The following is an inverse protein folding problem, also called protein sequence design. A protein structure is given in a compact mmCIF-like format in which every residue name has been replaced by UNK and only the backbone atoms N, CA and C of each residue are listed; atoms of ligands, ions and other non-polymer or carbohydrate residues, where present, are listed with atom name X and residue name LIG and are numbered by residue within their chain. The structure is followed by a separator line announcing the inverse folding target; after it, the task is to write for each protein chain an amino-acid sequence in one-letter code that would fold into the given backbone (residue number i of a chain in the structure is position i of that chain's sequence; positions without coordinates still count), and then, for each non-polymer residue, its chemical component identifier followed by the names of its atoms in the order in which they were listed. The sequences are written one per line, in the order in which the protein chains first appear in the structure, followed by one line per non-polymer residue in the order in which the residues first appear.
data_IF_546205037594
#
_entry.id   IF_546205037594
#
_cell.length_a   1.000
_cell.length_b   1.000
_cell.length_c   1.000
_cell.angle_alpha   90.00
_cell.angle_beta   90.00
_cell.angle_gamma   90.00
#
_symmetry.space_group_name_H-M   'P 1'
#
loop_
_entity.id
_entity.type
_entity.pdbx_description
1 polymer ?
#
# COMPACT_ATOMS: atom_id res chain seq x y z
N UNK A 1 -5.82 2.11 -11.96
CA UNK A 1 -6.08 3.42 -12.70
C UNK A 1 -4.74 3.95 -12.28
N UNK A 2 -3.79 4.46 -13.46
CA UNK A 2 -2.53 5.27 -13.18
C UNK A 2 -2.77 6.55 -12.71
N UNK A 3 -1.75 7.40 -12.04
CA UNK A 3 -1.60 8.52 -11.54
C UNK A 3 -2.54 9.39 -12.80
N UNK A 4 -3.63 10.51 -12.33
CA UNK A 4 -4.19 11.75 -13.46
C UNK A 4 -2.76 12.47 -13.06
N UNK A 5 -3.14 12.75 -14.91
CA UNK A 5 -2.71 14.05 -15.51
C UNK A 5 -3.22 15.44 -15.32
N UNK A 6 -2.73 16.58 -15.65
CA UNK A 6 -3.46 17.88 -16.09
C UNK A 6 -3.51 17.73 -17.40
N UNK A 7 -4.91 18.08 -17.85
CA UNK A 7 -5.85 18.24 -19.17
C UNK A 7 -5.95 20.06 -19.86
N UNK A 8 -4.77 20.88 -18.95
CA UNK A 8 -5.24 22.01 -19.48
C UNK A 8 -4.48 22.59 -21.24
N UNK A 9 -5.49 23.09 -21.72
CA UNK A 9 -5.02 23.41 -22.97
C UNK A 9 -3.52 24.12 -23.09
N UNK A 10 -2.52 23.60 -23.97
CA UNK A 10 -1.21 23.81 -24.26
C UNK A 10 -0.26 22.66 -23.43
N UNK A 11 0.73 23.31 -23.19
CA UNK A 11 1.93 22.14 -22.80
C UNK A 11 1.67 21.69 -21.38
N UNK A 12 1.32 20.16 -21.41
CA UNK A 12 1.44 19.33 -19.72
C UNK A 12 2.68 18.84 -19.60
N UNK A 13 3.20 18.82 -18.16
CA UNK A 13 4.28 18.02 -17.68
C UNK A 13 4.11 17.13 -16.90
N UNK A 14 4.41 16.17 -17.20
CA UNK A 14 4.25 15.14 -15.82
C UNK A 14 5.73 14.51 -15.28
N UNK A 15 6.09 14.11 -14.03
CA UNK A 15 7.11 13.55 -13.63
C UNK A 15 6.40 12.16 -13.15
N UNK A 16 7.47 10.86 -13.25
CA UNK A 16 7.04 9.21 -12.60
C UNK A 16 8.30 10.08 -11.49
N UNK A 17 8.09 9.49 -10.35
CA UNK A 17 8.61 9.52 -9.23
C UNK A 17 9.53 8.14 -8.90
N UNK A 18 9.39 7.28 -10.11
CA UNK A 18 9.99 5.51 -10.14
C UNK A 18 9.63 5.13 -8.72
N UNK A 19 7.78 5.00 -8.58
CA UNK A 19 7.42 4.26 -7.96
C UNK A 19 6.03 3.56 -8.60
N UNK A 20 5.89 2.69 -7.78
CA UNK A 20 4.74 1.99 -8.48
C UNK A 20 3.26 2.62 -7.76
N UNK A 21 1.98 2.56 -8.47
CA UNK A 21 0.86 2.40 -7.71
C UNK A 21 1.26 2.11 -6.26
N UNK A 22 0.52 3.00 -5.49
CA UNK A 22 0.42 2.55 -3.94
C UNK A 22 -0.53 1.34 -3.81
N UNK A 23 -1.18 0.80 -2.64
CA UNK A 23 -1.98 0.00 -2.48
C UNK A 23 -3.42 0.64 -2.36
N UNK A 24 -4.56 -0.05 -2.05
CA UNK A 24 -6.06 -0.09 -1.96
C UNK A 24 -5.85 0.90 -0.48
N UNK A 25 -6.29 2.37 -0.44
CA UNK A 25 -6.13 3.42 0.95
C UNK A 25 -7.95 2.78 1.45
N UNK A 26 -7.67 3.14 2.85
CA UNK A 26 -8.30 3.26 3.60
C UNK A 26 -9.11 4.28 3.90
N UNK A 27 -10.57 4.54 3.36
CA UNK A 27 -10.89 6.25 2.84
C UNK A 27 -11.87 6.69 4.12
N UNK A 28 -12.42 5.75 4.94
CA UNK A 28 -13.20 6.02 6.23
C UNK A 28 -12.23 6.48 7.47
N UNK A 29 -10.96 7.06 7.39
CA UNK A 29 -10.28 7.72 8.18
C UNK A 29 -9.58 9.16 7.64
N UNK A 30 -8.97 9.70 9.03
CA UNK A 30 -8.43 11.02 8.85
C UNK A 30 -7.26 10.84 7.15
N UNK A 31 -6.50 11.54 6.74
CA UNK A 31 -6.05 12.25 5.62
C UNK A 31 -4.49 11.61 5.96
N UNK A 32 -4.00 11.37 6.96
CA UNK A 32 -2.69 11.28 7.22
C UNK A 32 -2.69 9.12 7.72
N UNK A 33 -3.51 8.99 8.03
CA UNK A 33 -4.05 7.59 8.29
C UNK A 33 -4.70 6.89 6.96
N UNK A 34 -4.78 7.20 5.97
CA UNK A 34 -4.91 6.03 5.13
C UNK A 34 -4.25 5.67 3.97
N UNK A 35 -2.98 5.68 4.67
CA UNK A 35 -1.94 5.14 3.97
C UNK A 35 -1.83 5.24 2.82
N UNK A 36 -0.49 4.80 2.41
CA UNK A 36 0.81 5.32 0.96
C UNK A 36 -0.35 5.29 0.06
N UNK A 37 0.09 6.58 -0.94
CA UNK A 37 -0.23 6.98 -1.78
C UNK A 37 0.91 6.13 -3.17
N UNK A 38 2.18 5.77 -3.05
CA UNK A 38 3.03 5.10 -3.69
C UNK A 38 3.46 3.71 -3.70
N UNK A 39 3.47 3.05 -4.02
CA UNK A 39 3.81 1.62 -3.66
C UNK A 39 5.65 1.29 -3.67
N UNK A 40 5.99 0.40 -4.18
CA UNK A 40 7.37 -0.02 -4.46
C UNK A 40 7.78 0.73 -5.41
N UNK A 41 9.62 1.07 -5.01
CA UNK A 41 10.21 1.55 -5.98
C UNK A 41 10.25 0.70 -7.28
N UNK A 42 10.54 1.46 -8.47
CA UNK A 42 10.12 0.61 -9.95
C UNK A 42 11.88 0.24 -9.95
N UNK A 43 12.02 -1.07 -10.30
CA UNK A 43 13.57 -1.75 -10.49
C UNK A 43 14.16 -1.26 -11.87
N UNK A 44 15.40 -0.91 -12.01
CA UNK A 44 16.69 -0.62 -12.51
C UNK A 44 15.94 -2.00 -14.04
N UNK A 45 15.71 -1.46 -15.57
CA UNK A 45 15.05 -1.63 -16.46
C UNK A 45 14.88 -0.61 -17.45
N UNK A 46 13.83 -1.35 -18.92
CA UNK A 46 13.76 -0.88 -19.54
C UNK A 46 11.95 -0.74 -19.29
N UNK A 47 11.54 -0.02 -19.49
CA UNK A 47 9.96 0.87 -19.41
C UNK A 47 9.69 1.13 -20.45
N UNK A 48 8.06 0.82 -21.15
CA UNK A 48 7.37 1.38 -21.96
C UNK A 48 6.59 2.72 -21.46
N UNK A 49 6.65 3.89 -21.53
CA UNK A 49 5.84 5.18 -21.11
C UNK A 49 4.76 4.94 -22.07
N UNK A 50 3.46 5.21 -22.02
CA UNK A 50 2.17 5.01 -22.80
C UNK A 50 1.32 6.16 -22.45
N UNK A 51 1.15 7.00 -23.25
CA UNK A 51 0.09 8.50 -23.35
C UNK A 51 -1.11 7.76 -24.03
N UNK A 52 -2.59 8.09 -23.86
CA UNK A 52 -3.52 7.72 -23.85
C UNK A 52 -4.71 9.20 -24.37
N UNK A 53 -4.14 9.82 -25.56
CA UNK A 53 -5.06 11.10 -26.14
C UNK A 53 -6.21 10.96 -27.07
N UNK A 54 -7.32 11.39 -26.78
CA UNK A 54 -7.95 11.31 -27.49
C UNK A 54 -8.32 9.76 -28.27
N UNK A 55 -8.31 8.87 -27.53
CA UNK A 55 -8.65 7.69 -27.88
C UNK A 55 -7.55 6.91 -28.86
N UNK A 56 -6.17 7.99 -29.38
CA UNK A 56 -5.22 7.63 -30.08
C UNK A 56 -4.05 6.84 -28.60
N UNK A 57 -3.11 5.85 -29.03
CA UNK A 57 -1.68 5.21 -28.04
C UNK A 57 -0.64 5.99 -28.97
N UNK A 58 0.03 6.64 -27.39
CA UNK A 58 1.75 7.15 -28.35
C UNK A 58 2.63 6.48 -27.16
N UNK A 59 3.64 5.63 -27.52
CA UNK A 59 4.66 4.33 -26.68
C UNK A 59 5.76 5.22 -27.08
N UNK A 60 6.73 5.27 -25.94
CA UNK A 60 8.19 5.46 -25.75
C UNK A 60 8.62 4.86 -24.75
N UNK A 61 10.09 3.96 -25.04
CA UNK A 61 10.39 3.59 -24.55
C UNK A 61 11.64 4.40 -23.28
N UNK A 62 11.90 4.18 -22.08
CA UNK A 62 12.72 5.03 -20.97
C UNK A 62 13.49 3.84 -20.52
N UNK A 63 14.63 3.87 -20.36
CA UNK A 63 15.53 3.32 -19.66
C UNK A 63 15.84 3.85 -18.10
N UNK A 64 15.53 3.01 -17.38
CA UNK A 64 15.84 3.31 -15.37
C UNK A 64 16.88 2.96 -15.28
N UNK A 65 18.09 3.85 -15.43
CA UNK A 65 19.39 3.04 -14.72
C UNK A 65 19.42 3.03 -12.85
N UNK A 66 20.50 2.09 -12.64
CA UNK A 66 20.41 1.98 -11.23
C UNK A 66 21.30 3.16 -10.89
N UNK A 67 21.35 3.70 -9.58
CA UNK A 67 21.73 5.05 -8.53
C UNK A 67 23.19 4.46 -8.87
N UNK A 68 24.23 5.39 -9.30
CA UNK A 68 25.43 5.28 -8.73
C UNK A 68 26.33 5.15 -7.96
N UNK A 69 25.45 5.85 -6.43
CA UNK A 69 25.57 6.42 -5.19
C UNK A 69 25.18 5.11 -4.30
N UNK A 70 23.98 4.40 -4.68
CA UNK A 70 23.70 2.79 -4.03
C UNK A 70 24.98 1.58 -4.24
N UNK A 71 25.40 1.61 -3.29
CA UNK A 71 25.90 -0.07 -3.67
C UNK A 71 25.32 -0.99 -3.42
N UNK A 72 23.67 -1.01 -3.09
CA UNK A 72 22.43 -2.28 -3.31
C UNK A 72 23.22 -2.71 -5.21
N UNK A 73 23.36 -4.23 -5.10
CA UNK A 73 23.65 -5.30 -6.27
C UNK A 73 21.45 -5.26 -6.48
N UNK A 74 21.82 -5.50 -7.79
CA UNK A 74 20.74 -5.64 -8.61
C UNK A 74 19.28 -6.92 -7.80
N UNK A 75 20.12 -8.08 -7.28
CA UNK A 75 19.63 -9.17 -6.19
C UNK A 75 18.88 -8.25 -5.03
N UNK A 76 19.87 -7.28 -4.40
CA UNK A 76 19.52 -6.45 -3.02
C UNK A 76 17.92 -5.65 -3.60
N UNK A 77 18.22 -5.12 -4.63
CA UNK A 77 16.90 -4.14 -5.07
C UNK A 77 15.82 -5.34 -5.39
N UNK A 78 15.96 -6.20 -5.80
CA UNK A 78 14.89 -6.84 -6.28
C UNK A 78 14.30 -7.83 -4.80
N UNK A 79 15.23 -8.14 -3.87
CA UNK A 79 14.55 -8.12 -3.03
C UNK A 79 13.86 -7.59 -1.84
N UNK A 80 14.49 -6.04 -1.78
CA UNK A 80 13.47 -4.94 -1.31
C UNK A 80 12.16 -4.57 -1.93
N UNK A 81 11.97 -5.03 -3.41
CA UNK A 81 10.96 -4.90 -4.08
C UNK A 81 9.97 -5.73 -3.77
N UNK A 82 10.51 -6.79 -3.89
CA UNK A 82 9.49 -8.31 -3.62
C UNK A 82 9.00 -7.85 -2.51
N UNK A 83 9.49 -7.81 -1.17
CA UNK A 83 9.21 -7.53 -0.02
C UNK A 83 8.45 -6.62 0.37
N UNK A 84 8.36 -4.91 -0.44
CA UNK A 84 7.48 -4.00 -0.52
C UNK A 84 6.31 -4.43 -0.88
N UNK A 85 6.53 -4.41 -2.17
CA UNK A 85 5.20 -5.17 -3.04
C UNK A 85 4.36 -6.14 -2.59
N UNK A 86 4.86 -6.81 -1.31
CA UNK A 86 4.14 -8.01 -0.69
C UNK A 86 3.24 -6.87 0.13
N UNK A 87 3.82 -6.49 1.11
CA UNK A 87 3.57 -5.99 2.12
C UNK A 87 2.46 -4.54 2.20
N UNK A 88 2.73 -3.94 0.75
CA UNK A 88 1.57 -2.68 0.39
C UNK A 88 0.66 -3.89 -0.27
N UNK A 89 0.63 -5.05 -0.88
CA UNK A 89 -0.24 -5.66 -1.35
C UNK A 89 -1.31 -6.46 0.05
N UNK A 90 -0.53 -7.09 1.01
CA UNK A 90 -1.31 -6.69 2.42
C UNK A 90 -2.22 -5.82 3.14
N UNK A 91 -1.29 -4.72 3.11
CA UNK A 91 -2.19 -3.43 3.40
C UNK A 91 -3.47 -3.17 2.54
N UNK A 92 -3.52 -3.58 1.16
CA UNK A 92 -4.40 -3.15 0.35
C UNK A 92 -5.49 -4.08 0.60
N UNK A 93 -5.28 -5.32 0.93
CA UNK A 93 -6.43 -6.65 1.30
C UNK A 93 -6.96 -5.97 2.98
N UNK A 94 -6.03 -5.62 3.72
CA UNK A 94 -6.47 -4.96 4.91
C UNK A 94 -7.65 -4.06 4.49
N UNK A 95 -7.17 -3.27 4.09
CA UNK A 95 -7.68 -1.87 3.42
C UNK A 95 -8.88 -2.12 3.19
N UNK A 96 -9.28 -2.92 2.04
CA UNK A 96 -10.36 -3.35 1.56
C UNK A 96 -11.21 -3.73 2.33
N UNK A 97 -11.05 -4.36 3.01
CA UNK A 97 -11.85 -5.24 4.56
C UNK A 97 -13.00 -4.11 5.02
N UNK A 98 -11.59 -2.97 5.34
CA UNK A 98 -12.05 -1.74 6.40
C UNK A 98 -13.01 -0.81 5.57
N UNK A 99 -12.60 -0.16 4.30
CA UNK A 99 -13.69 0.07 3.63
C UNK A 99 -14.95 -0.62 3.09
N UNK A 100 -15.01 -1.89 3.64
CA UNK A 100 -16.32 -2.87 3.04
C UNK A 100 -16.79 -2.95 4.77
N UNK A 101 -16.37 -2.43 5.60
CA UNK A 101 -16.95 -3.02 6.56
C UNK A 101 -17.52 -1.28 6.66
N UNK A 102 -16.95 -0.39 6.87
CA UNK A 102 -17.65 1.19 6.97
C UNK A 102 -18.71 0.61 6.05
N UNK A 103 -18.62 0.49 4.96
CA UNK A 103 -19.74 0.63 3.78
C UNK A 103 -20.90 -0.09 4.43
N UNK A 104 -20.63 -1.55 5.14
CA UNK A 104 -21.65 -1.92 5.77
C UNK A 104 -22.46 -1.40 7.09
N UNK A 105 -21.37 -0.73 7.75
CA UNK A 105 -21.90 -0.07 9.00
C UNK A 105 -23.38 0.88 8.80
N UNK A 106 -23.53 1.52 7.80
CA UNK A 106 -23.59 3.10 6.90
C UNK A 106 -25.18 2.79 7.37
N UNK A 107 -25.52 1.68 6.95
CA UNK A 107 -27.29 0.71 7.04
C UNK A 107 -27.41 -0.26 7.51
N UNK A 108 -26.60 -0.63 8.55
CA UNK A 108 -26.93 -1.40 9.47
C UNK A 108 -27.82 -1.64 10.59
N UNK A 109 -28.76 -2.71 11.28
CA UNK A 109 -28.88 -2.59 12.44
C UNK A 109 -27.95 -2.37 14.06
N UNK A 110 -28.09 -1.83 14.80
CA UNK A 110 -27.47 -2.01 15.96
C UNK A 110 -26.40 -3.07 16.40
N UNK A 111 -27.25 -4.00 16.48
CA UNK A 111 -26.60 -5.39 16.48
C UNK A 111 -25.42 -5.73 15.67
N UNK A 112 -25.66 -5.82 14.49
CA UNK A 112 -24.80 -5.67 13.19
C UNK A 112 -23.53 -4.67 13.18
N UNK A 113 -24.24 -3.66 13.47
CA UNK A 113 -23.33 -2.71 13.22
C UNK A 113 -21.85 -3.06 14.90
N UNK A 114 -22.35 -3.52 15.91
CA UNK A 114 -21.83 -3.90 17.22
C UNK A 114 -20.63 -4.75 16.60
N UNK A 115 -21.14 -5.87 15.76
CA UNK A 115 -20.44 -7.28 15.27
C UNK A 115 -19.25 -6.74 14.45
N UNK A 116 -19.96 -5.79 13.29
CA UNK A 116 -18.74 -5.11 12.25
C UNK A 116 -17.50 -4.34 13.10
N UNK A 117 -17.88 -3.82 14.10
CA UNK A 117 -17.07 -3.00 14.98
C UNK A 117 -15.93 -3.92 15.76
N UNK A 118 -16.42 -5.06 16.42
CA UNK A 118 -15.34 -5.69 16.75
C UNK A 118 -14.74 -6.37 15.85
N UNK A 119 -15.00 -6.65 14.30
CA UNK A 119 -14.38 -6.86 12.93
C UNK A 119 -13.45 -6.03 12.81
N UNK A 120 -13.62 -5.02 12.76
CA UNK A 120 -13.24 -3.53 12.48
C UNK A 120 -11.76 -3.37 13.53
N UNK A 121 -12.02 -3.66 14.95
CA UNK A 121 -11.25 -3.57 15.83
C UNK A 121 -9.82 -4.76 15.93
N UNK A 122 -10.13 -5.81 15.38
CA UNK A 122 -8.87 -6.69 14.79
C UNK A 122 -8.53 -6.33 13.58
N UNK A 123 -9.15 -5.46 12.77
CA UNK A 123 -7.81 -5.10 11.45
C UNK A 123 -6.88 -4.04 11.82
N UNK A 124 -7.53 -2.75 12.80
CA UNK A 124 -7.14 -1.53 12.66
C UNK A 124 -7.09 -1.08 14.05
N UNK A 125 -6.06 -0.22 14.83
CA UNK A 125 -6.71 0.64 16.01
C UNK A 125 -7.75 1.59 15.76
N UNK A 126 -7.86 2.18 14.55
CA UNK A 126 -9.38 3.11 14.25
C UNK A 126 -8.71 4.09 15.10
N UNK A 127 -7.59 4.68 14.75
CA UNK A 127 -7.01 6.33 14.85
C UNK A 127 -8.10 7.05 14.53
N UNK A 128 -8.49 8.17 15.78
CA UNK A 128 -9.63 8.79 14.88
C UNK A 128 -8.38 10.10 14.78
N UNK A 129 -7.07 10.18 15.55
CA UNK A 129 -6.19 11.55 15.05
C UNK A 129 -4.31 10.98 15.40
N UNK A 130 -4.10 12.08 15.13
CA UNK A 130 -2.42 11.49 15.20
C UNK A 130 -2.01 11.16 16.17
N UNK A 131 -2.45 11.49 17.22
CA UNK A 131 -2.30 11.27 18.80
C UNK A 131 -2.54 10.57 19.48
N UNK A 132 -3.43 9.57 18.80
CA UNK A 132 -3.82 8.23 19.45
C UNK A 132 -2.99 7.63 19.13
N UNK A 133 -2.24 7.73 20.57
CA UNK A 133 -0.65 6.68 20.88
C UNK A 133 -1.63 5.45 21.58
N UNK A 134 -2.97 5.15 21.02
CA UNK A 134 -3.33 3.73 21.63
C UNK A 134 -2.23 2.10 21.32
N UNK A 135 -2.64 1.59 22.37
CA UNK A 135 -1.61 0.50 22.11
C UNK A 135 -2.69 -0.73 22.72
N UNK A 136 -2.15 -2.41 22.32
CA UNK A 136 -1.39 -2.59 21.53
C UNK A 136 -1.28 -2.55 19.82
N UNK A 137 -0.66 -2.04 19.04
CA UNK A 137 -0.72 -2.03 17.63
C UNK A 137 -1.91 -3.17 16.62
N UNK A 138 -2.65 -2.77 15.86
CA UNK A 138 -3.26 -4.27 15.48
C UNK A 138 -2.00 -4.64 14.15
N UNK A 139 -2.96 -5.46 13.07
CA UNK A 139 -2.26 -6.29 11.86
C UNK A 139 -2.00 -4.54 10.78
N UNK A 140 -2.64 -4.31 11.24
CA UNK A 140 -2.76 -2.78 9.59
C UNK A 140 -1.43 -1.78 10.66
N UNK A 141 -1.74 -1.51 11.58
CA UNK A 141 -0.48 -0.73 11.94
C UNK A 141 0.76 -0.83 11.95
N UNK A 142 0.91 -2.86 12.95
CA UNK A 142 1.88 -3.24 12.14
C UNK A 142 2.82 -3.33 10.73
N UNK A 143 1.68 -3.70 9.41
CA UNK A 143 2.03 -3.56 8.68
C UNK A 143 2.53 -2.35 7.77
N UNK A 144 1.93 -0.81 8.57
CA UNK A 144 2.30 0.74 7.90
C UNK A 144 3.58 0.60 8.97
N UNK A 145 4.27 0.29 9.90
CA UNK A 145 5.27 0.22 10.67
C UNK A 145 6.57 -0.06 10.01
N UNK A 146 6.41 -1.81 9.22
CA UNK A 146 7.45 -2.23 9.03
C UNK A 146 7.06 -1.73 7.47
N UNK A 147 6.46 -1.58 6.77
CA UNK A 147 6.34 -0.41 5.71
C UNK A 147 7.52 0.92 5.83
N UNK A 148 6.97 1.40 6.76
CA UNK A 148 7.89 2.49 6.99
C UNK A 148 8.98 2.82 7.35
N UNK A 149 9.39 1.37 8.39
CA UNK A 149 10.97 0.53 8.46
C UNK A 149 11.68 0.31 7.59
N UNK A 150 11.40 -0.69 6.47
CA UNK A 150 12.08 -0.82 5.24
C UNK A 150 12.16 0.26 3.72
N UNK A 151 10.83 1.30 3.91
CA UNK A 151 10.71 2.32 3.20
C UNK A 151 11.18 3.34 2.84
N UNK A 152 11.65 3.81 4.55
CA UNK A 152 12.63 5.35 4.68
C UNK A 152 13.39 5.64 4.32
N UNK A 153 15.19 4.71 4.73
CA UNK A 153 16.18 4.87 4.69
C UNK A 153 17.27 4.11 4.61
N UNK A 154 17.07 3.23 3.56
CA UNK A 154 18.01 2.53 2.65
C UNK A 154 17.33 1.81 1.62
N UNK A 155 17.68 2.04 0.41
CA UNK A 155 17.71 0.67 -0.87
C UNK A 155 17.91 -0.58 -0.73
N UNK A 156 18.59 -1.59 0.54
CA UNK A 156 18.93 -2.26 1.26
C UNK A 156 17.86 -3.14 0.97
N UNK A 157 18.32 -4.90 0.53
CA UNK A 157 17.64 -5.37 1.26
C UNK A 157 17.02 -5.78 2.69
N UNK A 158 15.96 -6.37 3.02
CA UNK A 158 15.19 -6.60 4.09
C UNK A 158 15.93 -7.65 4.78
N UNK A 159 16.45 -7.40 6.56
CA UNK A 159 17.04 -7.90 7.15
C UNK A 159 16.21 -9.26 7.35
N UNK A 160 16.65 -10.85 8.01
CA UNK A 160 16.08 -12.26 8.26
C UNK A 160 15.12 -11.61 9.33
N UNK A 161 15.58 -10.55 9.95
CA UNK A 161 14.25 -10.02 11.40
C UNK A 161 12.85 -9.66 10.35
N UNK A 162 13.38 -8.79 9.42
CA UNK A 162 11.69 -7.85 8.41
C UNK A 162 11.15 -9.42 7.63
N UNK A 163 11.81 -9.81 6.72
CA UNK A 163 11.83 -10.74 6.37
C UNK A 163 10.55 -11.96 7.50
N UNK A 164 11.23 -12.29 8.78
CA UNK A 164 10.45 -13.12 9.11
C UNK A 164 9.00 -12.49 10.00
N UNK A 165 9.43 -11.31 10.39
CA UNK A 165 8.14 -10.43 10.79
C UNK A 165 6.95 -10.04 9.37
N UNK A 166 7.39 -9.76 8.53
CA UNK A 166 6.66 -9.92 7.20
C UNK A 166 5.94 -11.53 6.97
N UNK A 167 6.82 -12.70 7.04
CA UNK A 167 5.83 -13.61 6.90
C UNK A 167 5.16 -14.13 7.55
N UNK A 168 5.05 -13.56 9.10
CA UNK A 168 4.34 -13.79 9.78
C UNK A 168 2.78 -12.93 9.81
N UNK A 169 2.91 -11.40 9.13
CA UNK A 169 2.31 -10.64 9.02
C UNK A 169 1.13 -11.43 7.88
N UNK A 170 1.89 -11.37 7.22
CA UNK A 170 1.02 -12.25 5.76
C UNK A 170 0.08 -13.55 6.41
N UNK A 171 0.71 -14.37 6.53
CA UNK A 171 0.07 -15.51 7.43
C UNK A 171 -1.51 -15.06 8.53
N UNK A 172 -1.14 -14.04 9.48
CA UNK A 172 -2.33 -13.24 10.30
C UNK A 172 -2.93 -12.68 9.08
N UNK A 173 -2.50 -11.87 7.53
CA UNK A 173 -3.91 -11.40 6.93
C UNK A 173 -4.23 -12.35 6.34
N UNK A 174 -4.10 -13.47 6.03
CA UNK A 174 -4.70 -14.43 5.14
C UNK A 174 -6.07 -14.89 6.22
N UNK A 175 -5.40 -15.40 7.36
CA UNK A 175 -6.30 -15.86 8.68
C UNK A 175 -7.08 -15.21 8.76
N UNK A 176 -7.38 -13.92 8.72
CA UNK A 176 -8.13 -12.86 9.33
C UNK A 176 -9.12 -12.53 7.74
N UNK A 177 -8.61 -12.74 6.79
CA UNK A 177 -9.40 -12.52 5.00
C UNK A 177 -10.23 -13.68 4.70
N UNK A 178 -9.71 -15.05 5.80
CA UNK A 178 -10.31 -16.18 6.04
C UNK A 178 -11.92 -15.92 6.52
N UNK A 179 -11.49 -15.23 8.01
CA UNK A 179 -12.37 -14.70 8.93
C UNK A 179 -13.55 -14.26 8.66
N UNK A 180 -12.97 -13.20 8.10
CA UNK A 180 -13.83 -11.50 6.77
C UNK A 180 -14.90 -12.52 6.19
N UNK A 181 -14.29 -13.30 5.25
CA UNK A 181 -15.47 -13.72 4.00
C UNK A 181 -16.36 -14.54 4.44
N UNK A 182 -16.08 -15.86 5.79
CA UNK A 182 -17.13 -16.28 6.53
C UNK A 182 -18.12 -15.63 7.20
N UNK A 183 -18.15 -14.16 7.15
CA UNK A 183 -18.93 -13.46 7.89
C UNK A 183 -19.95 -12.39 6.91
N UNK A 184 -18.91 -12.66 6.00
CA UNK A 184 -20.10 -12.09 4.57
C UNK A 184 -20.94 -12.27 3.71
#
# INVERSE_FOLDING_TARGET
SGKKYTRHAGFNRTSWDLAEDGPTRWTGTFLQNRGPEEGAEALPGTYTVRLIADGKHYEQSLTVKPDPRDPSTADDLAKRHAFLARLNGELGIVDTMLNALDAKMRHAPAARVAALTALKHRLTLDQQNVEDLQTPARIRERILDLLGRVGSTSFQAPTAAQEAEGAALHTEVQSLASAYAAVK
#
